data_IF_133796153479
#
_entry.id   IF_133796153479
#
_cell.length_a   1.000
_cell.length_b   1.000
_cell.length_c   1.000
_cell.angle_alpha   90.00
_cell.angle_beta   90.00
_cell.angle_gamma   90.00
#
_symmetry.space_group_name_H-M   'P 1'
#
loop_
_entity.id
_entity.type
_entity.pdbx_description
1 polymer ?
#
# COMPACT_ATOMS: atom_id res chain seq x y z
N UNK A 1 28.14 -61.27 2.40
CA UNK A 1 26.54 -61.15 2.86
C UNK A 1 26.23 -59.63 1.79
N UNK A 2 26.05 -59.74 0.73
CA UNK A 2 25.39 -59.26 -0.01
C UNK A 2 24.10 -58.20 0.26
N UNK A 3 24.25 -56.78 0.45
CA UNK A 3 23.36 -55.73 0.89
C UNK A 3 23.12 -55.55 -0.96
N UNK A 4 21.32 -55.64 -0.53
CA UNK A 4 21.28 -55.47 -2.07
C UNK A 4 21.22 -53.99 -2.47
N UNK A 5 21.37 -53.52 -3.45
CA UNK A 5 20.84 -52.32 -4.28
C UNK A 5 20.31 -51.60 -5.01
N UNK A 6 19.22 -51.92 -3.90
CA UNK A 6 17.67 -51.31 -4.22
C UNK A 6 16.96 -50.67 -3.06
N UNK A 7 17.54 -50.45 -1.88
CA UNK A 7 16.21 -50.20 -0.80
C UNK A 7 17.37 -49.41 -0.06
N UNK A 8 17.86 -48.00 -0.48
CA UNK A 8 18.30 -46.58 0.22
C UNK A 8 17.26 -46.16 1.35
N UNK A 9 17.56 -46.81 2.38
CA UNK A 9 16.58 -45.99 2.76
C UNK A 9 16.50 -44.31 3.10
N UNK A 10 15.37 -43.63 1.96
CA UNK A 10 15.55 -41.78 1.67
C UNK A 10 15.33 -42.10 3.17
N UNK A 11 16.36 -41.24 4.26
CA UNK A 11 15.90 -40.47 5.49
C UNK A 11 16.19 -39.24 4.82
N UNK A 12 15.14 -38.86 4.14
CA UNK A 12 15.06 -36.89 3.85
C UNK A 12 14.99 -36.04 5.34
N UNK A 13 16.53 -35.94 5.06
CA UNK A 13 16.72 -34.98 6.05
C UNK A 13 17.04 -33.27 5.70
N UNK A 14 16.58 -32.55 6.26
CA UNK A 14 16.84 -31.27 5.74
C UNK A 14 17.94 -30.84 5.49
N UNK A 15 18.51 -30.11 4.06
CA UNK A 15 20.13 -29.58 4.30
C UNK A 15 21.14 -30.10 3.06
N UNK A 16 20.49 -31.14 2.24
CA UNK A 16 21.04 -31.74 1.27
C UNK A 16 20.91 -31.24 -0.35
N UNK A 17 19.83 -30.12 -0.09
CA UNK A 17 19.75 -29.32 -1.83
C UNK A 17 19.38 -29.98 -2.69
N UNK A 18 18.67 -31.22 -2.19
CA UNK A 18 17.54 -32.13 -3.16
C UNK A 18 16.45 -32.31 -2.78
N UNK A 19 15.28 -31.69 -3.42
CA UNK A 19 13.63 -31.59 -2.69
C UNK A 19 12.99 -32.99 -2.96
N UNK A 20 13.41 -34.07 -2.21
CA UNK A 20 12.32 -34.91 -2.36
C UNK A 20 10.92 -34.35 -1.75
N UNK A 21 10.04 -35.66 -2.50
CA UNK A 21 8.45 -35.14 -2.21
C UNK A 21 8.00 -35.12 -0.57
N UNK A 22 8.49 -35.65 0.03
CA UNK A 22 8.12 -35.50 1.44
C UNK A 22 8.82 -33.78 2.42
N UNK A 23 10.07 -33.48 1.22
CA UNK A 23 10.71 -32.20 1.86
C UNK A 23 9.71 -31.13 1.80
N UNK A 24 8.68 -30.80 0.36
CA UNK A 24 8.21 -29.69 0.02
C UNK A 24 7.40 -28.97 1.29
N UNK A 25 6.81 -28.91 2.21
CA UNK A 25 6.22 -28.30 3.29
C UNK A 25 6.91 -28.59 4.82
N UNK A 26 7.95 -29.51 4.52
CA UNK A 26 9.18 -29.20 5.96
C UNK A 26 10.52 -28.80 5.95
N UNK A 27 11.22 -28.47 4.66
CA UNK A 27 11.85 -28.88 4.49
C UNK A 27 12.31 -27.63 3.40
N UNK A 28 12.30 -25.79 3.63
CA UNK A 28 12.28 -25.08 3.12
C UNK A 28 13.89 -24.66 2.33
N UNK A 29 14.95 -24.99 3.16
CA UNK A 29 16.52 -25.08 2.60
C UNK A 29 16.27 -26.06 1.38
N UNK A 30 15.83 -27.10 1.35
CA UNK A 30 16.30 -28.09 0.11
C UNK A 30 14.96 -27.61 -1.34
N UNK A 31 14.10 -27.33 -0.99
CA UNK A 31 12.46 -27.04 -1.90
C UNK A 31 12.27 -25.59 -2.01
N UNK A 32 13.16 -24.38 -1.26
CA UNK A 32 12.35 -23.31 -1.15
C UNK A 32 11.30 -22.88 -0.69
N UNK A 33 10.94 -21.73 -0.60
CA UNK A 33 9.72 -21.41 -0.17
C UNK A 33 8.78 -22.32 -0.93
N UNK A 34 7.53 -22.29 0.34
CA UNK A 34 6.21 -23.03 -0.56
C UNK A 34 5.44 -21.59 -1.55
N UNK A 35 5.17 -21.81 -2.99
CA UNK A 35 4.27 -21.55 -3.86
C UNK A 35 3.49 -20.06 -2.86
N UNK A 36 3.27 -19.15 -3.69
CA UNK A 36 2.47 -18.01 -3.36
C UNK A 36 0.62 -18.38 -3.13
N UNK A 37 -0.09 -18.14 -1.97
CA UNK A 37 -1.31 -18.96 -1.50
C UNK A 37 -2.21 -17.91 -2.25
N UNK A 38 -2.78 -17.69 -3.13
CA UNK A 38 -4.30 -16.76 -3.96
C UNK A 38 -5.11 -16.99 -2.92
N UNK A 39 -6.25 -16.73 -2.41
CA UNK A 39 -7.35 -16.20 -2.21
C UNK A 39 -7.87 -15.68 -0.80
N UNK A 40 -6.78 -16.25 0.12
CA UNK A 40 -6.65 -16.18 1.78
C UNK A 40 -6.65 -14.04 1.97
N UNK A 41 -6.10 -13.57 1.63
CA UNK A 41 -6.73 -11.73 1.52
C UNK A 41 -5.69 -11.37 2.34
N UNK A 42 -4.60 -12.44 2.27
CA UNK A 42 -2.79 -12.01 3.15
C UNK A 42 -2.26 -11.56 2.05
N UNK A 43 -1.11 -10.58 2.33
CA UNK A 43 -0.29 -10.04 1.44
C UNK A 43 0.84 -10.86 1.51
N UNK A 44 1.23 -12.22 0.82
CA UNK A 44 2.38 -12.81 1.45
C UNK A 44 3.93 -12.25 0.40
N UNK A 45 4.89 -12.60 0.34
CA UNK A 45 5.83 -12.49 -0.04
C UNK A 45 5.78 -13.20 -1.43
N UNK A 46 5.58 -12.48 -2.94
CA UNK A 46 5.76 -12.78 -3.94
C UNK A 46 4.03 -12.67 -4.93
N UNK A 47 3.37 -12.09 -3.61
CA UNK A 47 1.73 -12.22 -4.27
C UNK A 47 1.54 -11.07 -5.18
N UNK A 48 2.33 -9.87 -5.08
CA UNK A 48 2.14 -8.69 -5.22
C UNK A 48 2.27 -9.18 -7.05
N UNK A 49 2.84 -10.24 -7.62
CA UNK A 49 2.57 -10.29 -9.46
C UNK A 49 2.12 -11.47 -9.09
N UNK A 50 1.69 -12.50 -8.50
CA UNK A 50 0.74 -13.83 -9.02
C UNK A 50 -0.48 -13.62 -8.74
N UNK A 51 -0.48 -13.09 -7.48
CA UNK A 51 -2.00 -13.55 -6.42
C UNK A 51 -2.29 -11.45 -5.95
N UNK A 52 -2.35 -10.69 -7.25
CA UNK A 52 -2.33 -9.00 -6.82
C UNK A 52 -3.47 -8.72 -5.96
N UNK A 53 -4.99 -9.66 -5.84
CA UNK A 53 -6.25 -9.68 -5.67
C UNK A 53 -5.86 -9.58 -3.72
N UNK A 54 -4.99 -10.29 -3.35
CA UNK A 54 -4.91 -10.66 -1.97
C UNK A 54 -4.17 -9.31 -1.15
N UNK A 55 -3.83 -8.75 -2.19
CA UNK A 55 -2.30 -7.54 -2.06
C UNK A 55 -2.95 -6.25 -1.90
N UNK A 56 -4.45 -6.14 -2.78
CA UNK A 56 -5.09 -4.81 -3.20
C UNK A 56 -4.15 -3.91 -4.01
N UNK A 57 -4.88 -3.01 -4.12
CA UNK A 57 -4.28 -1.95 -4.80
C UNK A 57 -2.81 -1.59 -3.98
N UNK A 58 -1.82 -0.73 -4.99
CA UNK A 58 -0.21 -0.35 -4.31
C UNK A 58 -0.69 1.06 -3.43
N UNK A 59 0.02 1.32 -2.37
CA UNK A 59 -0.77 2.52 -1.67
C UNK A 59 0.16 3.71 -2.76
N UNK A 60 -0.70 4.87 -2.04
CA UNK A 60 -0.79 6.04 -3.17
C UNK A 60 0.94 6.19 -2.82
N UNK A 61 1.82 7.07 -3.73
CA UNK A 61 2.82 7.21 -4.10
C UNK A 61 3.20 8.95 -3.76
N UNK A 62 3.23 9.79 -2.22
CA UNK A 62 3.64 10.71 -2.37
C UNK A 62 5.11 11.00 -2.56
N UNK A 63 4.98 12.58 -3.47
CA UNK A 63 6.02 13.12 -3.83
C UNK A 63 6.51 13.51 -5.21
N UNK A 64 5.40 13.08 -5.85
CA UNK A 64 5.46 12.84 -7.74
C UNK A 64 4.96 13.84 -8.59
N UNK A 65 4.30 14.73 -7.47
CA UNK A 65 3.32 15.68 -8.33
C UNK A 65 2.20 15.48 -9.09
N UNK A 66 1.66 14.43 -8.93
CA UNK A 66 0.45 13.66 -9.36
C UNK A 66 -0.16 13.88 -8.68
N UNK A 67 -1.65 13.80 -9.37
CA UNK A 67 -2.70 14.06 -8.19
C UNK A 67 -3.42 12.61 -8.55
N UNK A 68 -2.99 11.57 -8.20
CA UNK A 68 -3.67 10.09 -8.53
C UNK A 68 -5.22 10.14 -7.56
N UNK A 69 -6.19 9.39 -8.08
CA UNK A 69 -7.27 9.51 -7.17
C UNK A 69 -7.50 8.75 -5.72
N UNK A 70 -6.51 8.44 -5.23
CA UNK A 70 -6.14 7.66 -3.40
C UNK A 70 -5.39 9.12 -2.90
N UNK A 71 -4.91 9.73 -3.42
CA UNK A 71 -3.77 10.86 -3.14
C UNK A 71 -4.47 12.35 -2.51
N UNK A 72 -5.71 12.47 -2.71
CA UNK A 72 -5.96 13.54 -2.57
C UNK A 72 -6.06 13.82 -1.11
N UNK A 73 -6.51 12.97 -0.18
CA UNK A 73 -6.53 12.79 1.08
C UNK A 73 -5.60 12.43 1.96
N UNK A 74 -4.62 11.27 1.10
CA UNK A 74 -3.37 10.73 2.13
C UNK A 74 -2.04 11.34 1.49
N UNK A 75 -2.22 12.34 0.41
CA UNK A 75 -0.66 12.73 0.27
C UNK A 75 -1.25 14.07 -0.87
N UNK A 76 -1.68 15.54 0.39
CA UNK A 76 -2.20 16.64 0.02
C UNK A 76 -0.89 17.65 -0.50
N UNK A 77 0.47 16.59 -0.82
CA UNK A 77 1.45 17.45 -1.04
C UNK A 77 1.40 17.50 -2.55
N UNK A 78 0.58 16.16 -2.89
CA UNK A 78 0.87 16.39 -5.08
C UNK A 78 -0.40 16.43 -5.30
N UNK A 79 -1.34 16.68 -4.52
CA UNK A 79 -3.06 17.13 -5.16
C UNK A 79 -3.08 18.94 -4.90
N UNK A 80 -2.23 19.51 -3.86
CA UNK A 80 -2.19 20.23 -2.94
C UNK A 80 -3.50 20.70 -2.08
N UNK A 81 -3.62 22.07 -1.81
CA UNK A 81 -4.61 22.23 -0.52
C UNK A 81 -6.14 21.99 -1.06
N UNK A 82 -6.94 21.34 0.02
CA UNK A 82 -8.36 20.94 -0.56
C UNK A 82 -9.03 21.89 -1.37
N UNK A 83 -9.93 21.78 -1.99
CA UNK A 83 -10.62 22.92 -2.01
C UNK A 83 -11.43 24.27 -0.76
N UNK A 84 -11.68 25.31 -1.35
CA UNK A 84 -12.08 26.31 0.33
C UNK A 84 -13.85 25.74 0.58
N UNK A 85 -13.92 25.94 1.67
CA UNK A 85 -15.46 25.02 2.03
C UNK A 85 -16.43 26.14 2.60
N UNK A 86 -16.94 26.54 1.41
CA UNK A 86 -18.29 27.69 1.69
C UNK A 86 -19.15 26.96 2.56
N UNK A 87 -19.56 28.22 3.68
CA UNK A 87 -20.84 28.20 4.51
C UNK A 87 -20.00 27.43 5.77
N UNK A 88 -19.36 27.14 6.19
CA UNK A 88 -18.42 26.93 7.55
C UNK A 88 -18.67 27.96 8.54
N UNK A 89 -18.29 30.05 8.10
CA UNK A 89 -17.72 30.68 8.99
C UNK A 89 -16.45 30.87 9.37
N UNK A 90 -15.66 30.33 8.89
CA UNK A 90 -14.10 30.47 8.85
C UNK A 90 -13.82 31.16 7.72
N UNK A 91 -12.78 32.00 7.70
CA UNK A 91 -12.06 32.54 6.41
C UNK A 91 -10.31 32.01 6.27
N UNK A 92 -10.71 30.75 5.87
CA UNK A 92 -9.58 29.62 5.14
C UNK A 92 -8.88 30.94 3.69
N UNK A 93 -7.78 30.21 3.53
CA UNK A 93 -7.16 30.56 2.43
C UNK A 93 -7.37 30.16 0.97
N UNK A 94 -8.29 31.63 0.25
CA UNK A 94 -8.66 31.29 -0.90
C UNK A 94 -10.00 31.98 -0.85
N UNK A 95 -10.83 31.84 0.09
CA UNK A 95 -12.44 31.82 0.52
C UNK A 95 -13.10 33.56 0.11
N UNK A 96 -12.06 34.35 0.15
CA UNK A 96 -12.32 36.05 -0.36
C UNK A 96 -12.53 35.82 -1.16
N UNK A 97 -12.41 35.44 -2.23
CA UNK A 97 -12.63 34.95 -3.72
C UNK A 97 -13.72 33.90 -3.85
N UNK A 98 -13.75 32.70 -3.31
CA UNK A 98 -14.94 31.99 -4.09
C UNK A 98 -15.81 32.08 -3.11
N UNK A 99 -15.79 32.09 -1.54
CA UNK A 99 -16.97 32.72 -0.14
C UNK A 99 -16.30 33.72 0.42
N UNK A 100 -16.79 34.78 -0.38
CA UNK A 100 -16.30 36.00 0.42
C UNK A 100 -17.77 36.41 1.82
N UNK A 101 -18.75 35.54 1.90
CA UNK A 101 -19.47 35.28 2.98
C UNK A 101 -19.10 34.88 4.20
N UNK A 102 -17.96 34.05 4.16
CA UNK A 102 -17.59 33.05 5.21
C UNK A 102 -16.75 33.99 5.54
N UNK A 103 -15.52 34.72 5.15
CA UNK A 103 -14.83 35.79 5.31
C UNK A 103 -15.17 37.10 6.47
N UNK A 104 -16.95 37.17 6.16
CA UNK A 104 -17.85 38.48 6.49
C UNK A 104 -17.40 39.89 5.23
N UNK A 105 -17.63 40.96 6.01
CA UNK A 105 -17.34 42.50 4.96
C UNK A 105 -16.10 42.53 5.94
N UNK A 106 -15.22 43.14 4.45
CA UNK A 106 -13.71 43.70 4.99
C UNK A 106 -13.91 44.66 6.53
N UNK A 107 -12.90 44.71 7.67
CA UNK A 107 -12.85 45.32 8.90
C UNK A 107 -13.26 46.65 8.06
N UNK A 108 -13.59 47.34 8.65
CA UNK A 108 -13.49 49.29 7.94
C UNK A 108 -12.48 49.87 8.24
N UNK A 109 -12.18 50.41 6.83
CA UNK A 109 -10.67 51.13 6.46
C UNK A 109 -10.92 51.85 7.63
N UNK A 110 -9.76 52.21 8.59
CA UNK A 110 -9.44 53.32 9.63
C UNK A 110 -9.78 54.20 8.62
N UNK A 111 -10.29 55.18 8.44
CA UNK A 111 -10.62 56.31 6.88
C UNK A 111 -11.52 56.95 6.60
N UNK A 112 -12.66 55.60 6.14
CA UNK A 112 -13.62 56.67 5.54
C UNK A 112 -15.11 57.10 6.56
N UNK A 113 -14.31 58.20 6.81
CA UNK A 113 -15.84 59.05 7.35
C UNK A 113 -15.31 60.28 6.73
N UNK A 114 -16.16 60.57 5.81
CA UNK A 114 -16.08 61.80 5.20
C UNK A 114 -17.47 62.12 5.07
#
# INVERSE_FOLDING_TARGET
MFFNLHTVAVFSFCGDLICDPLEATMCPVDCGPPPPVCGDLICDAGELTSCPMDCGPPPPVCGDLICDPLEATMCPVDCGPPPPVCGDLICDAGELTSCPMDCGPPPPVCGDLI
#
